data_IF_971969417245
#
_entry.id   IF_971969417245
#
_cell.length_a   1.000
_cell.length_b   1.000
_cell.length_c   1.000
_cell.angle_alpha   90.00
_cell.angle_beta   90.00
_cell.angle_gamma   90.00
#
_symmetry.space_group_name_H-M   'P 1'
#
loop_
_entity.id
_entity.type
_entity.pdbx_description
1 polymer ?
#
# COMPACT_ATOMS: atom_id res chain seq x y z
N UNK A 1 22.43 -29.60 3.08
CA UNK A 1 23.23 -28.45 2.73
C UNK A 1 24.95 -28.95 2.11
N UNK A 2 25.13 -27.86 1.27
CA UNK A 2 26.52 -28.44 0.53
C UNK A 2 27.38 -26.44 0.09
N UNK A 3 28.59 -26.47 0.87
CA UNK A 3 29.05 -25.43 0.81
C UNK A 3 29.67 -24.75 0.09
N UNK A 4 29.76 -23.68 -1.13
CA UNK A 4 31.17 -23.22 -1.31
C UNK A 4 31.11 -22.04 -0.63
N UNK A 5 32.62 -22.13 -0.09
CA UNK A 5 32.55 -21.14 1.01
C UNK A 5 32.12 -21.03 2.41
N UNK A 6 32.98 -21.90 3.49
CA UNK A 6 32.57 -21.67 4.43
C UNK A 6 31.24 -22.23 5.11
N UNK A 7 30.46 -23.27 5.11
CA UNK A 7 29.63 -24.14 5.55
C UNK A 7 29.52 -25.46 5.71
N UNK A 8 30.29 -25.99 6.64
CA UNK A 8 30.42 -27.24 6.76
C UNK A 8 29.63 -28.71 7.47
N UNK A 9 29.27 -29.43 6.52
CA UNK A 9 28.01 -30.27 7.02
C UNK A 9 28.38 -30.97 7.92
N UNK A 10 30.05 -31.71 8.46
CA UNK A 10 30.48 -32.26 8.81
C UNK A 10 30.71 -31.96 10.63
N UNK A 11 30.42 -30.87 10.53
CA UNK A 11 30.37 -30.58 11.91
C UNK A 11 29.23 -31.01 13.29
N UNK A 12 29.08 -31.87 13.66
CA UNK A 12 28.32 -32.29 14.72
C UNK A 12 27.93 -31.51 15.23
N UNK A 13 28.46 -30.37 16.11
CA UNK A 13 28.04 -29.30 17.06
C UNK A 13 27.02 -28.23 16.45
N UNK A 14 27.61 -28.20 14.76
CA UNK A 14 26.22 -27.29 14.38
C UNK A 14 24.97 -28.10 13.89
N UNK A 15 24.45 -29.30 14.10
CA UNK A 15 23.19 -30.01 13.98
C UNK A 15 23.22 -31.15 15.02
N UNK A 16 22.00 -31.30 15.66
CA UNK A 16 21.59 -32.51 16.33
C UNK A 16 21.41 -33.44 15.30
N UNK A 17 23.10 -34.51 15.55
CA UNK A 17 22.82 -35.99 14.83
C UNK A 17 21.31 -37.03 14.82
N UNK A 18 20.50 -36.30 15.80
CA UNK A 18 19.35 -37.51 16.06
C UNK A 18 17.41 -36.90 15.52
N UNK A 19 18.17 -35.46 15.02
CA UNK A 19 17.28 -34.72 14.33
C UNK A 19 17.42 -34.49 12.76
N UNK A 20 18.15 -34.19 12.72
CA UNK A 20 18.81 -33.79 11.25
C UNK A 20 18.72 -31.75 11.03
N UNK A 21 18.30 -30.95 12.04
CA UNK A 21 18.29 -29.88 12.45
C UNK A 21 19.22 -29.00 13.11
N UNK A 22 19.21 -27.72 12.96
CA UNK A 22 20.24 -26.88 13.33
C UNK A 22 20.34 -26.89 14.71
N UNK A 23 21.36 -26.74 15.61
CA UNK A 23 20.92 -26.20 17.13
C UNK A 23 21.51 -24.79 17.24
N UNK A 24 22.01 -23.85 16.28
CA UNK A 24 21.71 -22.45 16.79
C UNK A 24 21.08 -21.54 15.99
N UNK A 25 20.21 -20.89 16.16
CA UNK A 25 19.24 -19.71 15.68
C UNK A 25 20.89 -18.77 14.54
N UNK A 26 22.22 -19.01 14.95
CA UNK A 26 22.96 -18.74 13.75
C UNK A 26 22.98 -19.38 12.48
N UNK A 27 22.60 -20.46 12.26
CA UNK A 27 23.16 -21.77 11.83
C UNK A 27 22.55 -21.52 10.34
N UNK A 28 22.94 -22.05 8.85
CA UNK A 28 22.85 -22.01 7.87
C UNK A 28 21.86 -22.94 7.34
N UNK A 29 21.00 -23.09 6.02
CA UNK A 29 19.88 -24.04 5.78
C UNK A 29 19.88 -24.10 4.11
N UNK A 30 20.71 -24.67 3.69
CA UNK A 30 20.82 -24.96 2.07
C UNK A 30 20.21 -26.01 1.28
N UNK A 31 19.74 -26.36 0.81
CA UNK A 31 18.74 -27.53 0.29
C UNK A 31 19.51 -27.69 -1.21
N UNK A 32 20.38 -28.60 -1.13
CA UNK A 32 20.67 -29.17 -1.73
C UNK A 32 20.96 -30.61 -2.02
N UNK A 33 20.87 -31.08 -3.25
CA UNK A 33 21.27 -32.47 -3.38
C UNK A 33 20.20 -33.76 -3.31
N UNK A 34 18.92 -33.02 -3.06
CA UNK A 34 18.06 -34.07 -3.33
C UNK A 34 17.63 -34.64 -4.81
N UNK A 35 18.68 -35.59 -4.80
CA UNK A 35 17.89 -36.09 -6.37
C UNK A 35 17.30 -36.55 -7.01
N UNK A 36 15.80 -35.76 -7.17
CA UNK A 36 14.46 -36.33 -7.80
C UNK A 36 14.16 -36.49 -8.62
N UNK A 37 13.49 -37.48 -9.37
CA UNK A 37 12.83 -37.19 -10.97
C UNK A 37 12.13 -35.60 -10.78
N UNK A 38 12.19 -35.15 -12.18
CA UNK A 38 11.27 -33.67 -12.37
C UNK A 38 10.22 -33.77 -11.69
N UNK A 39 10.22 -32.61 -11.13
CA UNK A 39 8.40 -32.68 -10.70
C UNK A 39 7.81 -32.93 -9.31
N UNK A 40 9.15 -33.06 -8.77
CA UNK A 40 8.28 -34.29 -7.10
C UNK A 40 8.21 -33.03 -6.50
N UNK A 41 7.60 -32.86 -5.21
CA UNK A 41 7.63 -32.14 -4.28
C UNK A 41 8.20 -32.59 -3.35
N UNK A 42 9.29 -32.28 -2.26
CA UNK A 42 10.05 -32.64 -0.95
C UNK A 42 8.87 -31.98 -0.18
N UNK A 43 8.39 -32.84 0.68
CA UNK A 43 7.82 -32.39 1.93
C UNK A 43 8.85 -32.35 3.13
N UNK A 44 9.44 -31.53 3.91
CA UNK A 44 10.08 -31.37 5.19
C UNK A 44 9.49 -31.52 5.93
N UNK A 45 9.18 -32.53 7.21
CA UNK A 45 8.25 -31.95 8.41
C UNK A 45 9.04 -31.67 9.81
N UNK A 46 8.78 -30.44 9.95
CA UNK A 46 9.37 -29.80 11.47
C UNK A 46 9.11 -30.83 12.59
N UNK A 47 9.63 -30.93 13.55
CA UNK A 47 9.24 -31.43 14.88
C UNK A 47 8.23 -30.67 15.18
N UNK A 48 7.83 -31.28 16.12
CA UNK A 48 6.29 -30.30 17.28
C UNK A 48 7.15 -29.09 18.06
N UNK A 49 8.52 -29.11 17.95
CA UNK A 49 8.89 -27.80 18.85
C UNK A 49 9.81 -26.94 17.43
N UNK A 50 10.00 -25.71 18.57
CA UNK A 50 10.22 -24.99 17.40
C UNK A 50 12.35 -25.15 17.23
N UNK A 51 12.16 -24.61 15.96
CA UNK A 51 13.57 -24.73 14.74
C UNK A 51 13.95 -23.61 14.96
N UNK A 52 15.00 -22.85 15.08
CA UNK A 52 16.08 -21.81 14.75
C UNK A 52 16.75 -21.86 14.14
N UNK A 53 16.82 -20.71 12.62
CA UNK A 53 16.88 -21.18 11.87
C UNK A 53 17.74 -18.86 11.47
N UNK A 54 18.88 -19.22 10.71
CA UNK A 54 19.49 -17.70 10.22
C UNK A 54 19.85 -17.63 8.99
N UNK A 55 19.81 -18.78 8.18
CA UNK A 55 19.78 -18.67 6.67
C UNK A 55 18.74 -19.99 6.51
N UNK A 56 18.02 -19.53 5.19
CA UNK A 56 17.24 -20.51 4.48
C UNK A 56 17.52 -20.55 2.91
N UNK A 57 18.35 -21.49 1.96
CA UNK A 57 18.21 -21.31 0.61
C UNK A 57 17.78 -22.44 0.17
N UNK A 58 17.27 -22.45 -1.39
CA UNK A 58 16.58 -23.25 -1.74
C UNK A 58 17.55 -23.37 -3.28
N UNK A 59 18.32 -24.67 -3.39
CA UNK A 59 19.59 -24.71 -4.71
C UNK A 59 19.11 -25.01 -5.89
N UNK A 60 17.75 -26.04 -5.95
CA UNK A 60 17.61 -26.83 -7.32
C UNK A 60 16.10 -26.06 -7.47
N UNK A 61 16.08 -25.89 -9.20
CA UNK A 61 15.37 -25.09 -9.83
C UNK A 61 14.25 -26.00 -10.66
N UNK A 62 13.59 -26.90 -10.20
CA UNK A 62 12.99 -27.67 -10.78
C UNK A 62 12.49 -28.63 -9.75
N UNK A 63 11.93 -28.39 -8.48
CA UNK A 63 11.45 -28.71 -7.30
C UNK A 63 10.62 -28.03 -6.14
N UNK A 64 9.44 -28.41 -5.74
CA UNK A 64 8.85 -27.67 -4.95
C UNK A 64 8.82 -28.06 -3.27
N UNK A 65 9.57 -27.28 -2.65
CA UNK A 65 9.82 -27.64 -1.61
C UNK A 65 8.88 -27.44 -0.23
N UNK A 66 8.15 -28.45 0.18
CA UNK A 66 7.04 -27.82 1.34
C UNK A 66 7.41 -28.42 2.40
N UNK A 67 7.57 -27.24 3.79
CA UNK A 67 7.32 -27.62 4.68
C UNK A 67 6.52 -27.76 5.55
N UNK A 68 6.18 -28.40 6.19
CA UNK A 68 4.79 -28.83 6.81
C UNK A 68 5.25 -29.22 8.75
N UNK A 69 3.87 -28.57 9.40
CA UNK A 69 4.16 -29.23 10.92
C UNK A 69 5.19 -28.44 11.40
N UNK A 70 5.30 -28.46 12.83
CA UNK A 70 6.32 -27.76 13.95
C UNK A 70 5.60 -26.13 14.08
N UNK A 71 7.28 -25.48 14.24
CA UNK A 71 7.45 -23.68 13.85
C UNK A 71 8.76 -23.91 13.67
N UNK A 72 9.00 -23.06 12.51
CA UNK A 72 10.65 -22.69 12.00
C UNK A 72 10.84 -20.95 12.33
N UNK A 73 11.65 -20.11 13.15
CA UNK A 73 11.57 -19.27 13.81
C UNK A 73 12.89 -18.51 13.00
N UNK A 74 12.63 -17.57 11.87
CA UNK A 74 13.88 -16.77 11.48
C UNK A 74 14.69 -15.77 12.75
N UNK A 75 15.55 -16.34 12.82
CA UNK A 75 16.64 -15.65 13.73
C UNK A 75 18.08 -15.61 13.52
N UNK A 76 18.80 -14.43 13.45
CA UNK A 76 20.23 -14.35 13.20
C UNK A 76 21.24 -13.87 14.07
N UNK A 77 21.58 -14.35 14.96
CA UNK A 77 22.76 -13.86 16.22
C UNK A 77 23.87 -13.35 15.49
N UNK A 78 24.67 -13.00 14.45
CA UNK A 78 25.15 -13.13 13.60
C UNK A 78 25.20 -11.11 13.07
N UNK A 79 24.27 -10.45 13.76
CA UNK A 79 24.07 -9.02 13.71
C UNK A 79 23.66 -8.30 12.52
N UNK A 80 23.19 -9.62 11.17
CA UNK A 80 22.98 -9.45 9.84
C UNK A 80 21.41 -9.58 9.82
N UNK A 81 20.72 -9.53 8.59
CA UNK A 81 19.37 -10.06 8.39
C UNK A 81 19.50 -11.48 7.78
N UNK A 82 18.18 -12.35 8.68
CA UNK A 82 18.17 -13.39 7.87
C UNK A 82 17.71 -13.44 6.54
N UNK A 83 17.80 -14.85 6.11
CA UNK A 83 17.80 -14.78 4.96
C UNK A 83 17.04 -16.18 4.16
N UNK A 84 15.62 -15.90 3.54
CA UNK A 84 15.39 -17.35 2.22
C UNK A 84 15.55 -16.61 1.13
N UNK A 85 16.35 -17.84 0.56
CA UNK A 85 16.67 -17.41 -1.16
C UNK A 85 16.50 -18.63 -1.79
N UNK A 86 15.72 -18.41 -2.84
CA UNK A 86 15.25 -19.85 -3.81
C UNK A 86 16.37 -19.57 -5.29
N UNK A 87 16.98 -20.68 -5.80
CA UNK A 87 17.46 -20.29 -6.91
C UNK A 87 16.59 -20.17 -8.26
N UNK A 88 17.39 -19.63 -9.26
CA UNK A 88 16.54 -19.33 -10.79
C UNK A 88 16.00 -20.83 -11.28
N UNK A 89 14.73 -20.57 -11.40
CA UNK A 89 14.23 -21.25 -12.49
C UNK A 89 15.25 -21.99 -13.70
N UNK A 90 15.53 -23.51 -14.24
CA UNK A 90 15.55 -23.49 -15.77
C UNK A 90 14.93 -23.21 -16.98
N UNK A 91 15.08 -22.40 -17.61
CA UNK A 91 13.98 -21.78 -18.97
C UNK A 91 12.60 -22.48 -19.00
N UNK A 92 12.87 -23.76 -19.06
CA UNK A 92 11.62 -24.60 -19.64
C UNK A 92 11.27 -25.92 -18.64
N UNK A 93 11.02 -25.84 -17.35
CA UNK A 93 10.61 -26.66 -16.21
C UNK A 93 9.72 -25.98 -15.11
N UNK A 94 9.32 -27.10 -14.76
CA UNK A 94 8.13 -26.71 -13.65
C UNK A 94 9.07 -25.99 -12.41
N UNK A 95 8.75 -25.02 -11.33
CA UNK A 95 9.41 -24.24 -10.97
C UNK A 95 9.33 -24.18 -9.95
N UNK A 96 10.53 -23.57 -9.30
CA UNK A 96 10.93 -23.57 -7.71
C UNK A 96 10.04 -23.21 -6.97
N UNK A 97 9.15 -23.66 -5.88
CA UNK A 97 8.30 -23.02 -4.97
C UNK A 97 8.67 -23.70 -3.84
N UNK A 98 8.95 -22.70 -2.84
CA UNK A 98 9.09 -22.70 -1.16
C UNK A 98 7.69 -22.51 -0.87
N UNK A 99 7.38 -23.16 -0.33
CA UNK A 99 5.85 -23.54 0.34
C UNK A 99 5.71 -24.05 1.73
N UNK A 100 5.59 -22.99 2.58
CA UNK A 100 5.98 -23.03 3.89
C UNK A 100 3.38 -23.80 4.23
N UNK A 101 3.24 -24.64 4.67
CA UNK A 101 1.68 -25.42 4.90
C UNK A 101 1.59 -25.97 6.04
N UNK A 102 0.95 -25.67 6.75
CA UNK A 102 0.58 -25.70 8.37
C UNK A 102 2.03 -26.43 9.24
N UNK A 103 3.09 -25.73 8.47
CA UNK A 103 4.35 -24.67 9.52
C UNK A 103 3.78 -23.53 9.97
N UNK A 104 3.94 -23.16 11.11
CA UNK A 104 4.47 -21.82 12.04
C UNK A 104 5.11 -21.12 11.45
N UNK A 105 5.67 -19.96 10.90
CA UNK A 105 6.76 -19.06 10.37
C UNK A 105 6.45 -18.10 11.38
N UNK A 106 8.09 -18.13 12.15
CA UNK A 106 8.23 -16.58 12.88
C UNK A 106 9.30 -15.69 12.80
N UNK A 107 9.16 -14.54 12.53
CA UNK A 107 10.25 -13.71 12.24
C UNK A 107 10.35 -13.01 13.53
N UNK A 108 11.49 -13.06 14.00
CA UNK A 108 12.18 -12.37 15.25
C UNK A 108 13.52 -11.12 14.43
N UNK A 109 13.70 -11.50 13.52
CA UNK A 109 14.47 -10.43 12.91
C UNK A 109 14.33 -10.10 11.32
N UNK A 110 14.81 -9.02 11.45
CA UNK A 110 14.71 -8.77 9.84
C UNK A 110 14.66 -9.63 8.76
N UNK A 111 14.42 -10.14 8.09
CA UNK A 111 14.25 -11.52 6.87
C UNK A 111 14.08 -10.78 5.44
N UNK A 112 15.61 -11.66 4.89
CA UNK A 112 15.92 -11.01 3.22
C UNK A 112 14.98 -12.28 2.63
N UNK A 113 13.94 -12.01 2.02
CA UNK A 113 13.18 -12.75 1.17
C UNK A 113 14.10 -12.78 -0.53
N UNK A 114 14.76 -13.31 -0.59
CA UNK A 114 15.11 -13.43 -2.44
C UNK A 114 14.71 -14.61 -2.99
N UNK A 115 13.54 -14.20 -4.15
CA UNK A 115 12.79 -15.12 -5.06
C UNK A 115 13.22 -14.69 -6.38
N UNK A 116 13.57 -15.53 -7.49
CA UNK A 116 14.03 -14.87 -8.54
C UNK A 116 12.78 -15.22 -9.93
N UNK A 117 11.75 -15.73 -9.71
CA UNK A 117 10.85 -16.15 -10.90
C UNK A 117 9.86 -15.16 -11.44
N UNK A 118 9.33 -14.76 -12.83
CA UNK A 118 8.54 -14.06 -13.25
C UNK A 118 7.52 -14.41 -13.18
N UNK A 119 6.61 -15.35 -13.04
CA UNK A 119 5.60 -15.63 -12.85
C UNK A 119 4.59 -16.03 -11.59
N UNK A 120 2.96 -15.99 -11.22
CA UNK A 120 2.36 -16.61 -10.35
C UNK A 120 2.12 -18.24 -11.00
N UNK A 121 2.64 -18.86 -10.05
CA UNK A 121 2.93 -19.05 -8.62
C UNK A 121 4.44 -19.46 -8.18
N UNK A 122 5.21 -18.76 -8.68
CA UNK A 122 6.82 -19.71 -8.79
C UNK A 122 7.62 -18.04 -8.22
N UNK A 123 7.61 -18.81 -6.87
CA UNK A 123 7.88 -17.98 -5.78
C UNK A 123 8.38 -19.19 -4.62
N UNK A 124 8.68 -17.59 -3.30
CA UNK A 124 8.26 -18.06 -2.19
C UNK A 124 6.44 -18.05 -1.73
N UNK A 125 5.72 -18.92 -1.08
CA UNK A 125 4.76 -19.08 -0.17
C UNK A 125 4.50 -19.42 0.93
N UNK A 126 3.78 -18.54 1.58
CA UNK A 126 3.74 -18.65 3.18
C UNK A 126 2.16 -19.14 3.06
N UNK A 127 1.81 -20.21 3.21
CA UNK A 127 0.69 -20.66 3.69
C UNK A 127 0.36 -21.61 4.78
N UNK A 128 1.29 -21.26 5.83
CA UNK A 128 0.88 -21.75 7.11
C UNK A 128 0.94 -20.04 8.18
N UNK A 129 0.90 -20.43 9.71
CA UNK A 129 0.65 -19.29 10.32
C UNK A 129 2.00 -18.25 10.05
N UNK A 130 1.78 -17.22 10.32
CA UNK A 130 3.29 -16.03 10.26
C UNK A 130 3.05 -15.16 11.07
N UNK A 131 4.02 -14.88 11.94
CA UNK A 131 4.16 -13.88 13.35
C UNK A 131 5.48 -13.76 13.43
N UNK A 132 5.51 -12.46 14.38
CA UNK A 132 6.74 -12.02 14.86
C UNK A 132 6.82 -10.45 14.20
N UNK A 133 7.38 -9.83 14.87
CA UNK A 133 8.20 -8.39 14.79
C UNK A 133 8.79 -7.41 13.76
N UNK A 134 9.74 -8.39 13.02
CA UNK A 134 11.05 -8.77 12.10
C UNK A 134 10.31 -8.26 10.73
N UNK A 135 11.31 -7.18 10.02
CA UNK A 135 10.95 -6.79 8.93
C UNK A 135 11.04 -8.08 7.93
N UNK A 136 10.38 -8.16 6.85
CA UNK A 136 10.46 -8.98 5.67
C UNK A 136 11.00 -7.83 4.79
N UNK A 137 12.12 -8.50 4.08
CA UNK A 137 12.51 -7.18 2.96
C UNK A 137 12.56 -8.59 2.01
N UNK A 138 12.36 -7.83 0.61
CA UNK A 138 12.65 -8.47 -0.97
C UNK A 138 14.32 -8.42 -1.34
N UNK A 139 14.89 -9.32 -1.59
CA UNK A 139 16.02 -9.37 -2.03
C UNK A 139 16.43 -9.53 -3.54
N UNK A 140 17.36 -9.08 -3.88
CA UNK A 140 17.77 -8.57 -5.51
C UNK A 140 18.77 -9.53 -6.44
N UNK A 141 18.27 -10.34 -7.36
CA UNK A 141 19.05 -10.49 -8.44
C UNK A 141 18.59 -10.73 -9.80
N UNK A 142 18.43 -9.57 -10.14
CA UNK A 142 18.40 -9.56 -11.85
C UNK A 142 16.72 -9.47 -13.23
N UNK A 143 15.93 -9.37 -12.22
CA UNK A 143 14.63 -9.29 -12.85
C UNK A 143 13.34 -8.68 -12.40
N UNK A 144 13.15 -7.68 -12.92
CA UNK A 144 11.61 -6.83 -12.19
C UNK A 144 10.45 -7.76 -12.11
N UNK A 145 10.76 -9.41 -12.08
CA UNK A 145 9.69 -10.30 -11.80
C UNK A 145 9.28 -10.97 -11.02
N UNK A 146 10.01 -11.24 -10.25
CA UNK A 146 9.92 -12.21 -9.08
C UNK A 146 8.79 -12.38 -8.11
N UNK A 147 8.40 -13.02 -7.97
CA UNK A 147 6.82 -13.08 -7.28
C UNK A 147 7.07 -13.44 -5.79
N UNK A 148 6.61 -12.86 -4.73
CA UNK A 148 5.98 -13.71 -3.60
C UNK A 148 5.02 -13.22 -2.70
N UNK A 149 4.39 -14.84 -2.40
CA UNK A 149 2.74 -14.68 -2.23
C UNK A 149 2.31 -15.35 -0.91
N UNK A 150 1.56 -14.74 -0.12
CA UNK A 150 1.22 -15.21 1.50
C UNK A 150 -0.16 -15.64 1.04
N UNK A 151 -0.95 -16.65 1.60
CA UNK A 151 -1.52 -17.06 1.30
C UNK A 151 -3.03 -17.30 2.32
N UNK A 152 -2.88 -17.62 3.55
CA UNK A 152 -3.75 -18.05 4.52
C UNK A 152 -3.74 -17.09 5.72
N UNK A 153 -5.04 -17.51 5.88
CA UNK A 153 -5.80 -16.74 7.26
C UNK A 153 -5.80 -16.87 8.44
N UNK A 154 -5.46 -18.02 8.71
CA UNK A 154 -5.07 -18.64 9.60
C UNK A 154 -4.33 -17.88 10.88
N UNK A 155 -3.40 -17.05 10.57
CA UNK A 155 -3.12 -16.74 11.45
C UNK A 155 -2.15 -14.74 11.06
N UNK A 156 -1.77 -13.49 11.56
CA UNK A 156 -1.97 -12.48 10.81
C UNK A 156 -0.66 -12.10 11.17
N UNK A 157 0.15 -11.73 10.24
CA UNK A 157 1.49 -10.71 10.25
C UNK A 157 1.23 -9.39 10.63
N UNK A 158 2.44 -9.66 12.43
CA UNK A 158 2.34 -8.52 13.47
C UNK A 158 3.67 -8.05 13.10
N UNK A 159 4.14 -7.01 11.89
CA UNK A 159 5.44 -6.61 11.59
C UNK A 159 5.33 -5.59 10.79
N UNK A 160 6.54 -5.18 9.93
CA UNK A 160 6.79 -3.78 9.31
C UNK A 160 7.38 -5.13 7.73
N UNK A 161 6.28 -5.40 6.93
CA UNK A 161 6.76 -5.16 5.36
C UNK A 161 7.49 -4.34 4.40
N UNK A 162 8.52 -4.81 4.19
CA UNK A 162 9.76 -3.61 2.85
C UNK A 162 9.64 -4.03 1.73
N UNK A 163 8.38 -3.85 0.52
CA UNK A 163 8.66 -4.12 -0.57
C UNK A 163 9.67 -3.05 -1.46
N UNK A 164 10.83 -3.38 -2.21
CA UNK A 164 11.75 -2.39 -2.44
C UNK A 164 12.21 -3.15 -4.36
N UNK A 165 12.42 -2.34 -5.35
CA UNK A 165 12.89 -2.51 -6.22
C UNK A 165 12.44 -3.08 -7.20
N UNK A 166 11.58 -2.88 -7.90
CA UNK A 166 10.62 -3.71 -9.28
C UNK A 166 10.32 -4.91 -8.74
N UNK A 167 10.08 -5.49 -7.55
CA UNK A 167 9.66 -6.16 -6.88
C UNK A 167 8.31 -6.78 -6.93
N UNK A 168 7.06 -7.24 -7.25
CA UNK A 168 5.94 -7.80 -7.17
C UNK A 168 5.32 -8.77 -5.83
N UNK A 169 4.61 -8.60 -5.11
CA UNK A 169 4.19 -8.74 -3.78
C UNK A 169 2.60 -8.97 -3.73
N UNK A 170 2.21 -10.47 -3.52
CA UNK A 170 0.55 -10.55 -3.38
C UNK A 170 0.76 -11.29 -2.19
N UNK A 171 -0.63 -10.47 -1.75
CA UNK A 171 -0.99 -11.10 -0.23
C UNK A 171 -2.74 -11.41 -0.66
N UNK A 172 -2.74 -12.88 -0.01
CA UNK A 172 -4.41 -13.70 -0.07
C UNK A 172 -4.51 -13.72 0.80
N UNK A 173 -6.15 -13.78 1.10
CA UNK A 173 -6.64 -14.22 2.28
C UNK A 173 -6.17 -13.86 3.19
N UNK A 174 -6.52 -12.57 3.59
CA UNK A 174 -6.17 -11.72 4.88
C UNK A 174 -4.73 -11.71 5.88
N UNK A 175 -3.78 -12.51 4.90
CA UNK A 175 -2.62 -12.86 5.71
C UNK A 175 -1.93 -11.87 6.43
N UNK A 176 -2.04 -10.81 5.83
CA UNK A 176 -1.38 -9.22 6.29
C UNK A 176 -2.23 -8.11 7.19
N UNK A 177 -3.71 -8.33 7.56
CA UNK A 177 -4.61 -8.06 8.18
C UNK A 177 -4.25 -7.53 9.81
N UNK A 178 -3.31 -7.76 10.23
CA UNK A 178 -2.29 -7.54 11.41
C UNK A 178 -1.32 -6.63 11.04
N UNK A 179 -0.91 -6.45 9.96
CA UNK A 179 0.24 -5.91 9.48
C UNK A 179 0.65 -3.93 10.22
N UNK A 180 1.57 -3.71 10.71
CA UNK A 180 2.11 -2.31 11.58
C UNK A 180 1.58 -1.58 10.23
N UNK A 181 2.67 -2.17 9.28
CA UNK A 181 3.25 -1.05 8.38
C UNK A 181 3.41 -1.91 7.06
N UNK A 182 3.21 -1.51 5.65
CA UNK A 182 3.66 -2.62 4.24
C UNK A 182 4.66 -0.94 3.69
N UNK A 183 5.83 -1.13 3.68
CA UNK A 183 6.52 -0.05 3.03
C UNK A 183 6.89 -0.53 1.08
N UNK A 184 6.35 0.28 0.54
CA UNK A 184 6.71 0.39 -1.01
C UNK A 184 7.45 1.32 -1.70
N UNK A 185 8.62 0.62 -2.37
CA UNK A 185 9.23 2.03 -2.65
C UNK A 185 9.95 1.04 -4.23
N UNK A 186 10.45 2.25 -4.66
CA UNK A 186 11.97 1.94 -5.97
C UNK A 186 11.05 1.27 -7.03
N UNK A 187 9.42 1.55 -7.95
CA UNK A 187 8.95 0.63 -8.58
C UNK A 187 8.67 -0.56 -7.94
N UNK A 188 8.86 -1.16 -6.78
CA UNK A 188 7.70 -1.88 -6.81
C UNK A 188 6.34 -2.47 -6.78
N UNK A 189 5.44 -3.46 -6.52
CA UNK A 189 4.47 -3.51 -6.54
C UNK A 189 3.96 -4.50 -5.53
N UNK A 190 2.31 -3.67 -4.78
CA UNK A 190 1.83 -4.88 -3.58
C UNK A 190 0.38 -4.82 -4.47
N UNK A 191 -0.14 -6.55 -4.02
CA UNK A 191 -1.14 -6.23 -4.57
C UNK A 191 -1.72 -6.88 -3.72
N UNK A 192 -2.96 -6.65 -3.35
CA UNK A 192 -3.87 -7.43 -2.60
C UNK A 192 -5.31 -7.80 -2.93
N UNK A 193 -5.04 -9.60 -2.81
CA UNK A 193 -6.27 -10.21 -3.42
C UNK A 193 -6.89 -11.19 -1.96
N UNK A 194 -8.40 -10.84 -2.60
CA UNK A 194 -9.42 -11.43 -1.61
C UNK A 194 -10.51 -10.23 -1.04
N UNK A 195 -11.66 -10.99 -0.20
CA UNK A 195 -12.75 -10.37 0.04
C UNK A 195 -12.77 -9.36 1.36
N UNK A 196 -11.53 -9.55 1.71
CA UNK A 196 -11.88 -8.77 3.49
C UNK A 196 -10.45 -8.19 3.98
N UNK A 197 -10.25 -7.20 4.21
CA UNK A 197 -9.72 -6.35 5.57
C UNK A 197 -8.43 -6.74 5.59
N UNK A 198 -7.07 -5.72 4.71
CA UNK A 198 -6.11 -4.98 5.59
C UNK A 198 -6.76 -4.00 6.47
N UNK A 199 -6.60 -4.17 7.84
CA UNK A 199 -7.10 -3.46 9.23
C UNK A 199 -6.06 -2.74 9.90
N UNK A 200 -6.07 -1.51 9.43
CA UNK A 200 -5.13 -0.87 10.34
C UNK A 200 -3.55 -0.93 9.72
N UNK A 201 -3.52 -0.68 8.37
CA UNK A 201 -2.03 -0.91 7.84
C UNK A 201 -1.71 0.60 7.27
N UNK A 202 -0.40 1.08 7.63
CA UNK A 202 -0.13 2.32 6.94
C UNK A 202 0.43 1.97 5.31
N UNK A 203 0.23 2.44 4.48
CA UNK A 203 1.26 1.92 3.18
C UNK A 203 1.99 3.11 2.70
N UNK A 204 3.03 3.12 2.96
CA UNK A 204 3.84 4.32 2.67
C UNK A 204 4.64 3.96 1.25
N UNK A 205 4.09 4.47 0.13
CA UNK A 205 4.39 4.42 -1.27
C UNK A 205 5.29 5.94 -1.84
N UNK A 206 6.42 5.07 -2.25
CA UNK A 206 7.38 5.80 -3.17
C UNK A 206 6.93 5.48 -4.54
N UNK A 207 6.62 4.08 -4.74
CA UNK A 207 6.92 3.38 -6.16
C UNK A 207 4.93 3.10 -6.47
N UNK A 208 5.05 1.83 -7.35
CA UNK A 208 3.78 1.45 -7.83
C UNK A 208 3.15 1.27 -6.52
N UNK A 209 1.79 1.08 -6.28
CA UNK A 209 1.36 0.03 -5.66
C UNK A 209 0.07 -0.36 -6.00
N UNK A 210 -0.82 -1.33 -6.47
CA UNK A 210 -1.66 -1.85 -7.21
C UNK A 210 -3.01 -2.72 -5.71
N UNK A 211 -4.22 -2.02 -6.26
CA UNK A 211 -5.28 -2.97 -5.86
C UNK A 211 -5.22 -3.79 -6.71
N UNK A 212 -5.20 -5.29 -6.80
CA UNK A 212 -5.35 -5.75 -8.24
C UNK A 212 -6.60 -6.33 -8.13
N UNK A 213 -7.38 -6.64 -9.42
CA UNK A 213 -8.43 -7.05 -9.67
C UNK A 213 -8.89 -8.52 -9.26
N UNK A 214 -10.17 -9.04 -8.74
CA UNK A 214 -10.83 -9.83 -8.45
C UNK A 214 -11.84 -9.90 -8.82
N UNK A 215 -12.78 -10.77 -9.31
CA UNK A 215 -14.48 -11.12 -9.88
C UNK A 215 -15.68 -11.20 -8.95
N UNK A 216 -14.96 -10.68 -7.91
CA UNK A 216 -16.17 -11.01 -6.72
C UNK A 216 -16.21 -9.59 -6.03
N UNK A 217 -16.74 -8.28 -5.50
CA UNK A 217 -16.57 -6.87 -4.83
C UNK A 217 -15.92 -6.70 -4.01
N UNK A 218 -14.95 -7.05 -3.45
CA UNK A 218 -13.88 -6.85 -2.02
C UNK A 218 -14.45 -5.09 -1.92
N UNK A 219 -14.47 -5.30 -0.25
CA UNK A 219 -14.31 -3.94 0.32
C UNK A 219 -13.18 -4.02 0.80
N UNK A 220 -11.90 -3.07 0.39
CA UNK A 220 -11.00 -2.95 1.31
C UNK A 220 -11.06 -2.21 2.58
N UNK A 221 -10.54 -2.69 3.74
CA UNK A 221 -10.86 -2.13 5.26
C UNK A 221 -10.13 -0.54 5.19
N UNK A 222 -9.95 -0.25 6.56
CA UNK A 222 -9.35 0.91 7.01
C UNK A 222 -8.23 0.87 6.94
N UNK A 223 -7.53 1.18 5.93
CA UNK A 223 -6.11 1.73 5.74
C UNK A 223 -5.45 3.08 5.73
N UNK A 224 -4.30 3.65 5.47
CA UNK A 224 -3.70 4.85 5.38
C UNK A 224 -2.72 4.90 4.29
N UNK A 225 -2.92 5.62 2.81
CA UNK A 225 -1.92 5.04 2.27
C UNK A 225 -1.02 6.48 1.60
N UNK A 226 0.23 6.57 2.73
CA UNK A 226 0.77 7.39 2.30
C UNK A 226 1.51 7.76 0.78
N UNK A 227 1.28 8.11 0.02
CA UNK A 227 1.89 8.35 -1.55
C UNK A 227 2.70 9.74 -1.67
N UNK A 228 3.86 9.41 -2.31
CA UNK A 228 4.87 10.26 -2.38
C UNK A 228 5.85 10.03 -3.49
N UNK A 229 5.39 10.84 -4.56
CA UNK A 229 5.93 10.71 -6.46
C UNK A 229 5.39 9.25 -6.97
N UNK A 230 4.04 8.18 -5.92
CA UNK A 230 3.61 7.44 -6.50
C UNK A 230 2.62 7.21 -7.15
N UNK A 231 2.33 5.77 -8.03
CA UNK A 231 1.21 6.12 -8.83
C UNK A 231 0.53 4.33 -7.93
N UNK A 232 -1.08 4.54 -7.72
CA UNK A 232 -1.19 4.10 -7.31
C UNK A 232 -2.83 3.37 -8.24
N UNK A 233 -2.65 1.78 -8.53
CA UNK A 233 -3.36 1.18 -10.05
C UNK A 233 -4.14 0.61 -9.10
N UNK A 234 -5.62 0.97 -9.02
CA UNK A 234 -6.83 0.25 -8.60
C UNK A 234 -8.07 -0.19 -9.90
N UNK A 235 -7.73 -1.47 -9.63
CA UNK A 235 -8.49 -2.52 -10.82
C UNK A 235 -10.02 -2.74 -10.29
N UNK A 236 -10.58 -2.72 -11.05
CA UNK A 236 -12.16 -2.71 -11.55
C UNK A 236 -13.35 -3.41 -10.12
N UNK A 237 -14.57 -2.87 -9.64
CA UNK A 237 -15.75 -2.88 -8.97
C UNK A 237 -15.25 -3.18 -7.56
N UNK A 238 -14.82 -1.99 -7.08
CA UNK A 238 -14.36 -2.05 -5.79
C UNK A 238 -14.61 -0.70 -4.87
N UNK A 239 -14.93 -0.93 -3.94
CA UNK A 239 -15.08 0.54 -2.80
C UNK A 239 -13.90 -0.16 -1.89
N UNK A 240 -13.16 1.67 -1.53
CA UNK A 240 -11.91 2.21 -1.13
C UNK A 240 -12.50 2.21 0.22
N UNK A 241 -12.67 2.02 1.56
CA UNK A 241 -12.54 2.63 2.72
C UNK A 241 -11.59 3.25 3.82
N UNK A 242 -10.43 3.41 3.51
CA UNK A 242 -9.11 4.30 3.60
C UNK A 242 -9.18 5.59 3.36
N UNK A 243 -7.80 6.31 3.63
CA UNK A 243 -7.46 7.37 3.74
C UNK A 243 -6.53 7.26 2.99
N UNK A 244 -6.46 7.96 1.46
CA UNK A 244 -5.84 8.73 0.84
C UNK A 244 -4.78 9.98 0.88
N UNK A 245 -3.86 10.19 1.39
CA UNK A 245 -2.78 11.39 1.89
C UNK A 245 -1.22 11.19 1.17
N UNK A 246 -0.89 12.74 1.20
CA UNK A 246 0.06 12.80 0.34
C UNK A 246 0.14 13.11 -1.23
N UNK A 247 1.25 13.34 -1.61
CA UNK A 247 1.21 13.62 -3.49
C UNK A 247 1.63 12.60 -4.27
N UNK A 248 0.80 12.55 -5.02
CA UNK A 248 0.95 11.09 -6.25
C UNK A 248 -0.23 11.31 -7.06
N UNK A 249 -0.44 10.30 -8.10
CA UNK A 249 -1.54 9.74 -9.08
C UNK A 249 -1.78 8.34 -8.44
N UNK A 250 -3.47 8.52 -8.44
CA UNK A 250 -4.03 7.18 -8.64
C UNK A 250 -4.39 7.17 -10.00
N UNK A 251 -4.05 6.15 -9.99
CA UNK A 251 -4.95 5.65 -11.64
C UNK A 251 -5.82 4.54 -11.63
N UNK A 252 -6.94 4.33 -12.41
CA UNK A 252 -7.97 3.69 -12.18
C UNK A 252 -7.94 2.70 -13.55
N UNK A 253 -7.55 1.52 -13.61
CA UNK A 253 -6.92 0.88 -14.79
C UNK A 253 -8.25 -0.25 -15.04
N UNK A 254 -8.77 -0.40 -14.53
CA UNK A 254 -9.95 -1.62 -14.86
C UNK A 254 -11.01 -1.22 -15.35
N UNK A 255 -12.28 -2.02 -15.81
CA UNK A 255 -13.32 -1.80 -16.55
C UNK A 255 -14.04 -1.25 -15.64
N UNK A 256 -14.11 -1.55 -14.34
CA UNK A 256 -16.04 -1.19 -14.02
C UNK A 256 -15.47 0.42 -12.96
N UNK A 257 -16.38 0.89 -12.00
CA UNK A 257 -16.43 1.75 -11.59
C UNK A 257 -15.15 1.54 -10.35
N UNK A 258 -14.49 2.46 -9.43
CA UNK A 258 -14.08 1.71 -8.66
C UNK A 258 -14.54 3.40 -7.36
N UNK A 259 -15.31 2.71 -5.80
CA UNK A 259 -15.63 4.24 -5.37
C UNK A 259 -14.71 3.82 -3.98
N UNK A 260 -14.44 5.60 -3.92
CA UNK A 260 -13.56 5.97 -2.68
C UNK A 260 -14.86 6.28 -1.71
N UNK A 261 -14.58 5.56 -0.51
CA UNK A 261 -16.10 5.96 0.38
C UNK A 261 -15.68 6.56 1.44
N UNK A 262 -13.80 6.39 1.89
CA UNK A 262 -13.43 6.97 2.64
C UNK A 262 -12.54 8.72 2.67
N UNK A 263 -11.70 8.70 2.91
CA UNK A 263 -10.99 10.12 2.94
C UNK A 263 -9.85 9.96 1.68
N UNK A 264 -9.82 11.72 1.42
CA UNK A 264 -8.72 12.04 0.54
C UNK A 264 -8.53 13.30 1.09
N UNK A 265 -6.78 13.39 1.80
CA UNK A 265 -5.99 14.38 2.15
C UNK A 265 -4.67 14.83 1.19
N UNK A 266 -4.94 15.54 0.57
CA UNK A 266 -3.41 15.95 -0.43
C UNK A 266 -2.62 16.15 0.26
N UNK A 267 -1.27 15.61 0.50
CA UNK A 267 -0.19 15.80 1.78
C UNK A 267 -0.41 15.08 3.06
N UNK A 268 0.59 15.20 3.66
CA UNK A 268 0.79 14.08 5.33
C UNK A 268 1.22 15.11 6.21
N UNK A 269 1.78 16.04 6.15
CA UNK A 269 1.54 16.83 6.84
C UNK A 269 2.07 18.48 6.76
N UNK A 270 1.30 18.71 5.57
CA UNK A 270 1.84 19.92 4.82
C UNK A 270 0.73 19.80 3.80
N UNK A 271 1.53 21.23 2.80
CA UNK A 271 0.55 20.84 1.26
C UNK A 271 0.23 20.04 0.32
N UNK A 272 0.09 18.79 -0.17
CA UNK A 272 0.43 18.34 -1.58
C UNK A 272 -0.93 17.87 -2.59
N UNK A 273 -0.40 17.30 -3.22
CA UNK A 273 -1.56 16.64 -4.01
C UNK A 273 -1.97 15.60 -4.65
N UNK A 274 -2.72 15.67 -4.94
CA UNK A 274 -3.49 13.92 -5.26
C UNK A 274 -3.84 13.97 -7.05
N UNK A 275 -3.93 13.27 -7.95
CA UNK A 275 -4.20 13.51 -8.74
C UNK A 275 -4.93 11.88 -8.84
N UNK A 276 -6.47 11.89 -9.45
CA UNK A 276 -7.09 11.04 -9.72
C UNK A 276 -7.26 10.95 -11.29
N UNK A 277 -7.08 9.49 -12.02
CA UNK A 277 -6.82 9.36 -13.37
C UNK A 277 -7.86 8.48 -14.01
N UNK A 278 -9.01 8.33 -14.77
CA UNK A 278 -9.46 7.34 -15.46
C UNK A 278 -8.28 7.04 -16.65
N UNK A 279 -8.15 5.73 -16.50
CA UNK A 279 -7.18 4.81 -17.23
C UNK A 279 -7.79 3.98 -17.82
N UNK A 280 -9.26 3.68 -17.30
CA UNK A 280 -9.95 2.52 -17.98
C UNK A 280 -11.60 2.73 -17.03
N UNK A 281 -11.03 2.21 -15.63
CA UNK A 281 -12.27 2.17 -14.92
C UNK A 281 -12.57 3.93 -14.06
N UNK A 282 -14.05 3.92 -14.20
CA UNK A 282 -14.22 5.35 -13.50
C UNK A 282 -14.26 5.66 -12.01
N UNK A 283 -13.56 6.27 -11.44
CA UNK A 283 -13.63 7.01 -10.49
C UNK A 283 -14.96 7.36 -9.73
N UNK A 284 -15.56 7.24 -8.51
CA UNK A 284 -16.57 7.64 -8.05
C UNK A 284 -15.97 7.77 -6.47
N UNK A 285 -16.48 8.83 -6.27
CA UNK A 285 -15.92 9.78 -4.79
C UNK A 285 -17.32 9.49 -4.05
N UNK A 286 -17.56 8.87 -3.03
CA UNK A 286 -18.63 8.71 -2.21
C UNK A 286 -20.16 7.98 -3.04
N UNK A 287 -20.58 8.25 -2.11
CA UNK A 287 -22.49 7.55 -2.44
C UNK A 287 -23.21 8.02 -1.51
N UNK A 288 -24.50 8.08 -2.21
CA UNK A 288 -25.40 7.73 -1.05
C UNK A 288 -26.00 7.60 0.15
N UNK A 289 -25.32 6.66 0.62
CA UNK A 289 -24.93 5.93 1.43
C UNK A 289 -23.85 5.80 2.21
N UNK A 290 -22.77 6.12 2.05
CA UNK A 290 -21.90 6.56 2.36
C UNK A 290 -20.96 8.07 1.89
N UNK A 291 -20.31 8.42 2.37
CA UNK A 291 -19.92 10.03 1.92
C UNK A 291 -18.53 9.74 1.65
N UNK A 292 -17.89 10.58 0.59
CA UNK A 292 -16.14 10.56 0.74
C UNK A 292 -15.98 11.25 1.55
N UNK A 293 -14.63 11.52 2.67
CA UNK A 293 -14.27 12.90 3.01
C UNK A 293 -13.05 13.36 2.29
N UNK A 294 -13.19 15.20 2.17
CA UNK A 294 -12.11 15.65 1.44
C UNK A 294 -11.67 16.50 2.25
N UNK A 295 -10.24 16.61 2.45
CA UNK A 295 -9.50 17.02 3.46
C UNK A 295 -8.53 18.09 2.65
N UNK A 296 -8.70 19.59 2.88
CA UNK A 296 -7.94 20.50 2.22
C UNK A 296 -7.72 21.63 3.06
N UNK A 297 -6.16 21.57 3.40
CA UNK A 297 -5.18 21.96 4.46
C UNK A 297 -4.55 23.80 3.31
N UNK A 298 -4.63 24.46 3.78
CA UNK A 298 -4.19 26.01 2.82
C UNK A 298 -3.30 26.52 3.83
N UNK A 299 -2.14 26.53 3.26
CA UNK A 299 -0.71 27.31 3.99
C UNK A 299 -0.37 28.24 3.71
N UNK A 300 -0.97 28.88 3.21
CA UNK A 300 -0.73 30.25 2.37
C UNK A 300 -1.92 31.05 1.70
N UNK A 301 -1.43 32.86 1.63
CA UNK A 301 -2.88 33.49 0.86
C UNK A 301 -2.40 33.03 -0.34
N UNK A 302 -2.83 31.99 -1.13
CA UNK A 302 -3.39 32.05 -2.50
C UNK A 302 -1.82 31.27 -2.81
N UNK A 303 -1.80 30.97 -4.97
CA UNK A 303 -0.73 30.50 -5.21
C UNK A 303 -0.84 29.56 -5.91
N UNK A 304 0.55 28.18 -6.11
CA UNK A 304 0.20 27.67 -6.81
C UNK A 304 -0.24 26.28 -6.07
N UNK A 305 -1.11 25.83 -6.69
CA UNK A 305 -1.92 24.26 -6.30
C UNK A 305 -0.90 23.30 -6.28
N UNK A 306 -0.69 22.85 -4.95
CA UNK A 306 0.33 21.78 -4.52
C UNK A 306 1.20 22.17 -3.77
N UNK A 307 1.21 23.17 -3.35
CA UNK A 307 2.20 24.23 -3.09
C UNK A 307 2.04 24.81 -1.78
N UNK A 308 0.96 25.93 -2.40
CA UNK A 308 0.61 26.73 -1.19
C UNK A 308 -0.75 26.32 -0.61
N UNK A 309 -1.65 25.40 -0.95
CA UNK A 309 -3.03 24.80 -1.25
C UNK A 309 -2.70 23.64 -0.95
N UNK A 310 -3.60 22.81 -0.25
CA UNK A 310 -4.06 21.41 -1.22
C UNK A 310 -4.39 21.59 -2.31
N UNK A 311 -4.22 20.48 -3.43
CA UNK A 311 -4.80 20.14 -4.74
C UNK A 311 -5.34 18.79 -5.23
N UNK A 312 -6.32 18.57 -5.50
CA UNK A 312 -7.07 17.52 -6.08
C UNK A 312 -7.66 17.79 -7.12
N UNK A 313 -6.75 16.93 -8.09
CA UNK A 313 -7.21 16.84 -9.32
C UNK A 313 -8.05 15.67 -10.29
N UNK A 314 -9.23 15.60 -11.27
CA UNK A 314 -9.80 14.62 -11.40
C UNK A 314 -9.88 14.43 -12.62
N UNK A 315 -9.54 13.45 -13.66
CA UNK A 315 -9.14 13.48 -15.03
C UNK A 315 -9.54 12.04 -15.70
N UNK A 316 -10.32 12.34 -17.02
CA UNK A 316 -10.58 11.54 -17.70
C UNK A 316 -11.92 10.81 -17.30
N UNK A 317 -12.55 11.39 -16.65
CA UNK A 317 -14.20 11.17 -16.31
C UNK A 317 -15.29 11.12 -17.11
N UNK A 318 -16.20 10.05 -17.13
CA UNK A 318 -16.97 9.11 -18.47
C UNK A 318 -18.28 9.94 -17.96
N UNK A 319 -18.08 10.92 -16.80
CA UNK A 319 -19.82 11.33 -16.24
C UNK A 319 -19.55 12.16 -15.46
N UNK A 320 -20.28 13.41 -15.38
CA UNK A 320 -20.07 14.19 -14.12
C UNK A 320 -20.09 13.83 -12.73
N UNK A 321 -19.20 14.62 -11.80
CA UNK A 321 -18.51 13.92 -10.41
C UNK A 321 -19.56 14.37 -9.17
N UNK A 322 -20.38 13.94 -9.18
CA UNK A 322 -21.43 14.41 -8.00
C UNK A 322 -20.82 14.76 -6.65
N UNK A 323 -20.55 16.39 -6.39
CA UNK A 323 -20.43 17.00 -5.23
C UNK A 323 -21.20 16.51 -3.68
N UNK A 324 -22.30 16.29 -4.28
CA UNK A 324 -23.20 15.50 -3.35
C UNK A 324 -22.99 14.25 -2.27
N UNK A 325 -21.85 13.47 -3.13
CA UNK A 325 -21.48 12.66 -2.45
C UNK A 325 -20.35 13.04 -1.15
N UNK A 326 -19.86 14.28 -1.16
CA UNK A 326 -18.55 14.25 -0.74
C UNK A 326 -18.65 15.38 0.79
N UNK A 327 -17.83 14.90 1.51
CA UNK A 327 -17.75 16.28 2.95
C UNK A 327 -16.61 16.34 2.84
N UNK A 328 -16.64 18.30 2.69
CA UNK A 328 -15.41 18.61 2.78
C UNK A 328 -14.81 19.13 3.85
N UNK A 329 -13.89 19.34 4.77
CA UNK A 329 -13.01 19.98 5.60
C UNK A 329 -11.93 20.67 5.57
N UNK A 330 -12.14 21.93 5.28
CA UNK A 330 -11.26 23.24 5.29
C UNK A 330 -10.15 23.51 6.17
N UNK A 331 -8.79 22.91 6.52
CA UNK A 331 -8.19 23.89 7.48
C UNK A 331 -7.68 24.93 6.78
N UNK A 332 -6.64 25.85 7.98
CA UNK A 332 -5.98 26.86 7.10
C UNK A 332 -6.47 28.14 6.99
N UNK A 333 -5.66 29.04 6.04
CA UNK A 333 -6.16 30.51 6.17
C UNK A 333 -5.31 30.83 4.72
N UNK A 334 -6.08 31.59 3.83
CA UNK A 334 -6.06 32.18 2.15
C UNK A 334 -5.96 33.77 2.26
N UNK A 335 -6.33 34.42 3.04
CA UNK A 335 -6.96 35.84 3.69
C UNK A 335 -8.00 35.93 2.34
N UNK A 336 -8.08 36.84 1.38
CA UNK A 336 -8.77 37.43 0.69
C UNK A 336 -8.57 36.70 -0.94
N UNK A 337 -7.57 35.95 -0.91
CA UNK A 337 -7.49 35.05 -2.33
C UNK A 337 -7.62 33.33 -2.62
N UNK A 338 -8.70 33.74 -3.70
CA UNK A 338 -9.27 32.42 -3.34
C UNK A 338 -7.51 31.33 -4.24
N UNK A 339 -8.40 29.73 -3.63
CA UNK A 339 -7.23 28.60 -3.69
C UNK A 339 -8.09 27.60 -4.13
N UNK A 340 -7.46 27.40 -5.86
CA UNK A 340 -8.29 26.21 -6.56
C UNK A 340 -7.56 25.00 -5.92
N UNK A 341 -8.21 24.39 -5.54
CA UNK A 341 -7.88 23.23 -4.81
C UNK A 341 -8.40 21.81 -5.42
N UNK A 342 -9.33 21.91 -6.26
CA UNK A 342 -9.81 21.23 -7.23
C UNK A 342 -10.11 21.33 -8.72
N UNK A 343 -9.45 20.11 -9.73
CA UNK A 343 -10.07 20.66 -10.56
C UNK A 343 -10.71 19.67 -11.54
N UNK A 344 -11.69 19.47 -12.15
CA UNK A 344 -12.37 18.39 -12.48
C UNK A 344 -12.48 17.91 -14.21
N UNK A 345 -11.64 17.54 -14.58
CA UNK A 345 -11.48 17.41 -16.04
C UNK A 345 -12.35 15.97 -16.63
N UNK A 346 -13.23 15.95 -17.13
CA UNK A 346 -13.73 14.70 -17.83
C UNK A 346 -14.08 14.90 -19.55
N UNK A 347 -14.00 13.62 -20.08
CA UNK A 347 -14.06 14.02 -21.60
C UNK A 347 -14.86 14.78 -22.12
N UNK A 348 -14.74 16.01 -23.12
CA UNK A 348 -15.61 16.61 -23.84
C UNK A 348 -15.48 17.78 -22.68
N UNK A 349 -17.11 18.43 -22.39
CA UNK A 349 -17.33 19.36 -21.53
C UNK A 349 -17.90 19.00 -20.01
N UNK A 350 -17.41 17.24 -20.04
CA UNK A 350 -17.89 16.85 -18.40
C UNK A 350 -16.65 17.13 -17.32
N UNK A 351 -17.61 18.09 -15.76
CA UNK A 351 -17.09 18.40 -14.79
C UNK A 351 -17.64 18.04 -13.85
N UNK A 352 -17.61 18.90 -12.74
CA UNK A 352 -18.54 18.33 -11.24
C UNK A 352 -19.89 18.58 -11.45
N UNK A 353 -20.93 18.30 -11.01
CA UNK A 353 -22.29 18.97 -10.47
C UNK A 353 -22.81 19.10 -9.21
N UNK A 354 -23.94 19.85 -8.53
CA UNK A 354 -24.01 20.39 -7.37
C UNK A 354 -22.97 20.91 -6.61
N UNK A 355 -23.37 21.14 -4.92
CA UNK A 355 -22.52 21.36 -4.38
C UNK A 355 -22.31 20.24 -3.38
N UNK A 356 -21.08 20.70 -2.63
CA UNK A 356 -20.42 19.39 -1.59
C UNK A 356 -21.81 19.06 -0.93
N UNK A 357 -21.85 17.96 0.26
CA UNK A 357 -22.58 17.79 1.04
C UNK A 357 -22.31 18.24 2.22
N UNK A 358 -21.74 18.32 2.43
CA UNK A 358 -21.36 19.50 3.98
C UNK A 358 -19.77 20.15 3.90
N UNK A 359 -20.30 21.49 4.40
CA UNK A 359 -18.27 21.75 4.34
C UNK A 359 -18.11 22.11 5.48
N UNK A 360 -17.06 21.66 6.09
CA UNK A 360 -16.85 21.98 7.81
C UNK A 360 -15.50 22.71 7.83
N UNK A 361 -15.03 23.55 8.49
CA UNK A 361 -13.80 24.10 9.11
C UNK A 361 -13.34 24.53 10.14
N UNK A 362 -12.07 24.82 10.46
CA UNK A 362 -11.39 24.98 11.94
C UNK A 362 -12.42 25.97 12.80
N UNK A 363 -12.29 25.80 13.80
CA UNK A 363 -13.67 26.91 14.43
C UNK A 363 -13.09 28.47 14.32
N UNK A 364 -11.91 28.85 14.26
CA UNK A 364 -10.99 30.30 13.97
C UNK A 364 -11.65 30.61 12.45
N UNK A 365 -11.92 30.02 11.58
CA UNK A 365 -11.75 30.50 9.77
C UNK A 365 -13.12 30.08 9.63
N UNK A 366 -13.54 31.20 8.38
CA UNK A 366 -14.72 31.13 7.69
C UNK A 366 -14.45 30.72 6.50
N UNK A 367 -15.41 29.81 5.72
CA UNK A 367 -15.28 29.57 4.39
C UNK A 367 -15.81 29.34 3.54
N UNK A 368 -15.73 30.45 2.25
CA UNK A 368 -16.62 30.66 1.41
C UNK A 368 -15.87 30.03 -0.34
N UNK A 369 -17.05 28.79 -0.08
CA UNK A 369 -17.03 28.29 -1.43
C UNK A 369 -17.10 29.27 -2.94
N UNK A 370 -16.32 28.96 -3.96
CA UNK A 370 -16.35 29.32 -5.38
C UNK A 370 -16.27 28.39 -6.47
N UNK A 371 -17.65 28.16 -7.12
CA UNK A 371 -17.80 27.16 -7.76
C UNK A 371 -17.66 28.15 -9.64
N UNK A 372 -16.74 27.13 -10.47
CA UNK A 372 -16.08 27.99 -11.62
C UNK A 372 -16.18 26.50 -12.21
N UNK A 373 -18.00 26.58 -12.81
CA UNK A 373 -17.84 25.38 -13.86
C UNK A 373 -17.73 25.64 -15.05
N UNK A 374 -17.14 26.78 -16.09
CA UNK A 374 -17.02 26.95 -16.88
C UNK A 374 -15.19 26.44 -17.45
N UNK A 375 -14.44 26.91 -16.14
CA UNK A 375 -13.06 26.31 -16.11
C UNK A 375 -13.12 24.90 -15.11
N UNK A 376 -14.27 24.71 -14.95
CA UNK A 376 -14.80 23.16 -13.84
C UNK A 376 -13.46 22.95 -12.81
N UNK A 377 -13.34 24.36 -12.19
CA UNK A 377 -12.44 23.78 -10.75
C UNK A 377 -13.18 24.70 -10.09
N UNK A 378 -12.66 24.44 -8.28
CA UNK A 378 -13.47 24.57 -7.11
C UNK A 378 -12.83 25.17 -6.59
N UNK A 379 -12.98 26.29 -5.84
CA UNK A 379 -12.01 27.11 -5.10
C UNK A 379 -12.46 27.31 -3.33
N UNK A 380 -12.12 27.80 -2.53
CA UNK A 380 -11.95 28.30 -1.71
C UNK A 380 -11.34 29.62 -1.32
N UNK A 381 -12.24 30.36 -0.01
CA UNK A 381 -11.46 31.71 0.22
C UNK A 381 -11.79 31.72 2.03
N UNK A 382 -10.83 31.25 2.71
CA UNK A 382 -10.78 30.95 3.90
C UNK A 382 -9.79 31.98 4.58
N UNK A 383 -10.43 32.96 5.56
CA UNK A 383 -10.12 33.48 6.34
C UNK A 383 -10.70 33.43 7.73
N UNK A 384 -9.79 34.31 8.51
CA UNK A 384 -9.86 34.11 10.61
C UNK A 384 -11.18 34.71 10.49
N UNK A 385 -11.84 34.50 11.64
CA UNK A 385 -13.10 35.28 11.85
C UNK A 385 -13.04 36.73 12.62
N UNK A 386 -11.84 37.17 13.16
CA UNK A 386 -11.95 38.33 13.32
C UNK A 386 -11.62 39.68 11.78
N UNK A 387 -11.06 38.99 11.06
CA UNK A 387 -11.48 39.76 10.19
C UNK A 387 -12.74 39.99 9.07
N UNK A 388 -13.97 39.25 9.63
CA UNK A 388 -15.37 39.31 9.14
C UNK A 388 -15.46 40.74 9.83
N UNK A 389 -15.21 41.06 11.05
CA UNK A 389 -16.22 42.30 11.86
C UNK A 389 -15.10 43.37 10.70
N UNK A 390 -14.00 43.30 10.98
CA UNK A 390 -12.77 44.25 10.21
C UNK A 390 -13.44 44.72 8.88
N UNK A 391 -13.87 43.67 8.03
CA UNK A 391 -14.06 43.98 6.75
C UNK A 391 -15.68 44.69 6.81
N UNK A 392 -16.70 43.77 7.42
CA UNK A 392 -17.68 44.68 7.42
C UNK A 392 -17.88 45.86 8.16
N UNK A 393 -16.83 46.36 9.12
CA UNK A 393 -16.59 47.10 9.62
C UNK A 393 -16.61 48.50 8.47
N UNK A 394 -14.93 48.33 7.94
CA UNK A 394 -14.50 48.62 6.48
C UNK A 394 -15.41 48.78 5.57
N UNK A 395 -16.69 48.14 5.05
CA UNK A 395 -17.73 48.54 4.30
C UNK A 395 -18.90 49.01 4.70
N UNK A 396 -19.39 49.32 6.50
CA UNK A 396 -19.76 50.38 6.99
C UNK A 396 -19.68 52.08 6.84
N UNK A 397 -18.41 52.10 7.29
CA UNK A 397 -17.66 53.15 7.12
C UNK A 397 -17.98 54.23 6.18
N UNK A 398 -17.39 53.67 4.87
CA UNK A 398 -17.90 54.64 3.49
C UNK A 398 -19.54 54.78 3.90
N UNK A 399 -20.56 53.45 3.58
CA UNK A 399 -21.88 53.92 3.98
C UNK A 399 -22.37 55.03 5.20
N UNK A 400 -21.64 54.94 5.83
CA UNK A 400 -22.07 55.83 7.03
C UNK A 400 -21.53 57.10 7.09
N UNK A 401 -20.47 57.29 5.72
CA UNK A 401 -19.95 58.78 5.47
C UNK A 401 -21.19 59.49 4.61
N UNK A 402 -21.57 58.40 3.40
CA UNK A 402 -22.36 58.63 2.66
C UNK A 402 -24.04 59.08 3.19
N UNK A 403 -24.33 59.36 4.26
CA UNK A 403 -25.58 59.63 4.81
C UNK A 403 -25.34 60.57 5.51
N UNK A 404 -24.31 61.26 5.90
CA UNK A 404 -23.60 62.56 6.73
C UNK A 404 -23.50 63.76 5.64
N UNK A 405 -23.67 63.70 4.53
CA UNK A 405 -23.78 64.67 3.16
C UNK A 405 -24.84 64.64 2.31
#
# INVERSE_FOLDING_TARGET
WQSTVDGDWADAANWDPNTGYPNDPADTAIFTNLFMATNQAVTVTLPANAVTVGVLRVLYASNVYVLTGGRLVMTNSASTNALISTSTPAPNWPRPTYLTIRSELEILQDTVIAAPSYNPPDGVMVAGPLHGSGTITRGSTGSPGGYCAFTNAASRFDGVLRVHAGYSTYVYNDAMSNAAEVLVSYNARFGCYGADRIKKTTINTIGAFTFPGGSGGSSYGEWVLNCTGATVECYSGRSLYGLLQGTGIVQFAGNSPVSFLGGIKPGIDGVGSVSLIRAGGTPVLGSTASRAQLHIDIAGPGGVPGVDHDYLFVKNLLAPLSLSNIVLHVTGNSGATTNWFMDVQGTGTLSYVGTFFDVTNAPTIIVHMIYDTENRRIGVVAFPEPALLLSLLACAVPALRRKRN
#
